data_IF_283022750722
#
_entry.id   IF_283022750722
#
_cell.length_a   1.000
_cell.length_b   1.000
_cell.length_c   1.000
_cell.angle_alpha   90.00
_cell.angle_beta   90.00
_cell.angle_gamma   90.00
#
_symmetry.space_group_name_H-M   'P 1'
#
loop_
_entity.id
_entity.type
_entity.pdbx_description
1 polymer ?
#
# COMPACT_ATOMS: atom_id res chain seq x y z
N UNK A 1 -9.73 35.81 -25.74
CA UNK A 1 -8.64 35.25 -24.62
C UNK A 1 -8.86 34.13 -25.44
N UNK A 2 -7.62 33.32 -26.26
CA UNK A 2 -8.16 31.97 -26.60
C UNK A 2 -6.68 31.43 -25.79
N UNK A 3 -7.13 30.31 -25.49
CA UNK A 3 -6.28 29.46 -24.30
C UNK A 3 -5.91 28.24 -24.70
N UNK A 4 -5.34 28.11 -25.85
CA UNK A 4 -5.10 26.44 -26.77
C UNK A 4 -4.79 25.78 -26.25
N UNK A 5 -4.71 25.71 -24.93
CA UNK A 5 -3.52 24.32 -24.26
C UNK A 5 -4.62 24.28 -23.23
N UNK A 6 -5.75 24.51 -22.98
CA UNK A 6 -6.51 24.00 -21.75
C UNK A 6 -7.99 23.67 -22.54
N UNK A 7 -8.12 22.42 -21.90
CA UNK A 7 -9.27 21.94 -21.89
C UNK A 7 -10.52 22.85 -20.87
N UNK A 8 -11.73 22.88 -22.55
CA UNK A 8 -12.91 23.91 -22.22
C UNK A 8 -13.32 23.87 -20.58
N UNK A 9 -13.77 22.38 -20.39
CA UNK A 9 -14.58 21.61 -19.49
C UNK A 9 -13.89 21.92 -18.07
N UNK A 10 -12.73 21.64 -18.41
CA UNK A 10 -11.62 21.82 -17.52
C UNK A 10 -11.38 23.45 -16.76
N UNK A 11 -11.23 23.70 -17.83
CA UNK A 11 -10.91 25.37 -17.70
C UNK A 11 -12.20 26.18 -16.92
N UNK A 12 -13.41 25.33 -17.61
CA UNK A 12 -15.01 26.42 -16.89
C UNK A 12 -15.11 26.16 -15.34
N UNK A 13 -14.20 24.19 -14.68
CA UNK A 13 -14.39 24.62 -13.06
C UNK A 13 -12.81 24.69 -12.59
N UNK A 14 -12.11 25.12 -13.06
CA UNK A 14 -11.22 25.65 -12.78
C UNK A 14 -11.23 27.36 -12.42
N UNK A 15 -12.17 27.90 -12.89
CA UNK A 15 -12.59 29.22 -12.81
C UNK A 15 -13.54 28.99 -11.84
N UNK A 16 -14.39 28.06 -11.96
CA UNK A 16 -15.78 27.79 -10.92
C UNK A 16 -14.88 27.61 -9.81
N UNK A 17 -13.96 27.41 -9.29
CA UNK A 17 -13.04 27.06 -8.48
C UNK A 17 -12.43 28.33 -7.68
N UNK A 18 -11.91 29.11 -8.47
CA UNK A 18 -11.40 30.05 -8.06
C UNK A 18 -12.23 31.35 -7.71
N UNK A 19 -13.75 31.16 -8.19
CA UNK A 19 -14.44 31.75 -7.44
C UNK A 19 -15.39 31.64 -6.51
N UNK A 20 -15.64 30.24 -6.09
CA UNK A 20 -16.30 29.60 -5.01
C UNK A 20 -16.04 28.62 -4.08
N UNK A 21 -14.54 28.44 -4.70
CA UNK A 21 -13.77 27.03 -3.64
C UNK A 21 -14.52 25.89 -4.04
N UNK A 22 -15.29 25.93 -4.82
CA UNK A 22 -15.75 24.24 -5.53
C UNK A 22 -15.49 24.05 -6.62
N UNK A 23 -15.58 22.94 -7.39
CA UNK A 23 -15.35 22.72 -8.67
C UNK A 23 -15.80 20.89 -8.58
N UNK A 24 -16.39 20.47 -9.48
CA UNK A 24 -17.04 19.42 -9.93
C UNK A 24 -15.61 18.51 -10.94
N UNK A 25 -15.05 17.48 -9.97
CA UNK A 25 -14.17 16.57 -10.39
C UNK A 25 -14.38 15.30 -10.74
N UNK A 26 -14.37 15.08 -11.95
CA UNK A 26 -14.56 13.53 -12.68
C UNK A 26 -12.84 12.97 -12.62
N UNK A 27 -13.41 11.59 -13.39
CA UNK A 27 -12.27 10.69 -13.81
C UNK A 27 -11.74 11.50 -15.18
N UNK A 28 -12.60 11.71 -16.19
CA UNK A 28 -12.30 12.91 -17.40
C UNK A 28 -11.19 13.92 -17.52
N UNK A 29 -12.02 14.56 -16.54
CA UNK A 29 -11.48 15.94 -16.16
C UNK A 29 -10.41 16.11 -15.39
N UNK A 30 -9.96 15.82 -14.44
CA UNK A 30 -8.91 15.43 -13.26
C UNK A 30 -7.93 15.80 -13.93
N UNK A 31 -7.11 15.04 -14.62
CA UNK A 31 -5.83 15.45 -14.89
C UNK A 31 -5.38 16.68 -15.70
N UNK A 32 -6.73 17.37 -16.57
CA UNK A 32 -6.92 18.66 -17.14
C UNK A 32 -7.05 19.82 -16.04
N UNK A 33 -7.45 19.55 -14.96
CA UNK A 33 -7.53 20.72 -13.35
C UNK A 33 -6.64 20.07 -13.26
N UNK A 34 -5.50 19.10 -12.81
CA UNK A 34 -4.27 19.12 -12.48
C UNK A 34 -3.50 20.07 -12.68
N UNK A 35 -3.33 19.66 -14.08
CA UNK A 35 -2.43 20.43 -15.45
C UNK A 35 -2.59 22.09 -14.85
N UNK A 36 -4.41 22.53 -14.74
CA UNK A 36 -3.99 23.88 -14.89
C UNK A 36 -3.77 24.33 -13.25
N UNK A 37 -4.01 23.49 -12.35
CA UNK A 37 -3.66 23.83 -10.59
C UNK A 37 -2.61 23.94 -10.61
N UNK A 38 -1.44 23.23 -11.11
CA UNK A 38 0.09 22.86 -11.17
C UNK A 38 0.27 24.75 -12.22
N UNK A 39 -0.10 24.90 -13.50
CA UNK A 39 0.15 26.07 -14.36
C UNK A 39 0.00 27.50 -13.66
N UNK A 40 -1.10 27.45 -13.27
CA UNK A 40 -1.44 28.56 -12.67
C UNK A 40 -1.18 28.73 -10.51
N UNK A 41 -0.58 27.69 -10.33
CA UNK A 41 -0.11 27.50 -8.76
C UNK A 41 -1.27 27.88 -7.93
N UNK A 42 -2.40 26.96 -8.13
CA UNK A 42 -3.44 26.95 -7.33
C UNK A 42 -3.46 25.67 -6.38
N UNK A 43 -2.68 25.36 -4.98
CA UNK A 43 -1.96 24.76 -4.21
C UNK A 43 -3.49 24.07 -3.41
N UNK A 44 -4.06 24.57 -3.27
CA UNK A 44 -5.45 24.07 -2.92
C UNK A 44 -6.30 23.34 -3.42
N UNK A 45 -6.71 23.54 -4.65
CA UNK A 45 -7.21 22.75 -5.83
C UNK A 45 -6.20 21.31 -6.20
N UNK A 46 -5.21 21.58 -6.37
CA UNK A 46 -4.38 20.50 -6.03
C UNK A 46 -4.44 19.34 -5.43
N UNK A 47 -4.57 19.66 -4.67
CA UNK A 47 -4.91 18.93 -2.93
C UNK A 47 -6.56 18.34 -3.20
N UNK A 48 -7.52 18.91 -3.54
CA UNK A 48 -8.41 18.43 -4.15
C UNK A 48 -8.56 17.16 -4.78
N UNK A 49 -7.72 17.22 -6.30
CA UNK A 49 -7.27 16.62 -7.57
C UNK A 49 -6.52 15.58 -6.61
N UNK A 50 -5.48 15.64 -6.07
CA UNK A 50 -4.93 14.18 -5.38
C UNK A 50 -5.37 13.98 -4.28
N UNK A 51 -6.29 13.94 -3.70
CA UNK A 51 -7.18 13.64 -3.03
C UNK A 51 -8.40 12.50 -3.55
N UNK A 52 -9.07 13.08 -4.96
CA UNK A 52 -9.54 12.84 -5.99
C UNK A 52 -9.22 11.51 -6.17
N UNK A 53 -8.01 11.18 -7.17
CA UNK A 53 -7.09 10.10 -7.58
C UNK A 53 -6.92 9.74 -6.86
N UNK A 54 -6.34 9.50 -5.59
CA UNK A 54 -5.72 9.02 -4.64
C UNK A 54 -6.89 7.41 -4.29
N UNK A 55 -8.39 7.94 -4.48
CA UNK A 55 -9.71 6.64 -4.23
C UNK A 55 -9.61 6.37 -5.57
N UNK A 56 -8.65 6.66 -6.51
CA UNK A 56 -9.75 6.13 -7.98
C UNK A 56 -8.54 5.21 -8.89
N UNK A 57 -7.38 5.55 -8.06
CA UNK A 57 -5.84 4.43 -8.57
C UNK A 57 -5.98 3.44 -8.55
N UNK A 58 -6.41 2.79 -9.76
CA UNK A 58 -6.68 1.15 -9.74
C UNK A 58 -5.08 0.18 -10.12
N UNK A 59 -4.57 -1.30 -10.03
CA UNK A 59 -3.73 -1.56 -10.57
C UNK A 59 -3.48 -1.25 -12.08
N UNK A 60 -4.61 -0.92 -12.68
CA UNK A 60 -4.40 -0.97 -14.12
C UNK A 60 -4.19 0.40 -14.63
N UNK A 61 -4.66 1.34 -13.69
CA UNK A 61 -4.44 3.20 -13.94
C UNK A 61 -3.11 3.66 -13.32
N UNK A 62 -2.54 2.57 -12.19
CA UNK A 62 -1.04 3.04 -11.35
C UNK A 62 0.04 3.97 -12.03
N UNK A 63 0.20 2.91 -13.52
CA UNK A 63 1.69 3.78 -13.86
C UNK A 63 1.11 4.58 -14.82
N UNK A 64 -0.15 5.20 -15.63
CA UNK A 64 -0.58 6.08 -16.09
C UNK A 64 -0.68 7.30 -14.73
N UNK A 65 -1.10 7.64 -14.27
CA UNK A 65 -1.51 8.58 -12.56
C UNK A 65 -0.10 8.42 -12.41
N UNK A 66 0.80 7.52 -12.01
CA UNK A 66 2.95 7.87 -11.61
C UNK A 66 3.10 8.38 -12.53
N UNK A 67 3.05 8.44 -13.69
CA UNK A 67 3.92 9.25 -14.86
C UNK A 67 3.34 10.48 -14.82
N UNK A 68 2.00 10.72 -14.26
CA UNK A 68 1.51 12.25 -14.39
C UNK A 68 1.94 12.87 -13.17
N UNK A 69 1.57 12.03 -12.15
CA UNK A 69 2.04 12.89 -10.54
C UNK A 69 3.89 13.04 -10.57
N UNK A 70 4.31 12.35 -10.89
CA UNK A 70 5.74 12.60 -11.59
C UNK A 70 6.20 13.85 -11.93
N UNK A 71 5.17 13.87 -13.39
CA UNK A 71 5.11 15.09 -14.04
C UNK A 71 5.08 16.81 -13.05
N UNK A 72 3.74 15.95 -12.50
CA UNK A 72 3.54 17.30 -12.12
C UNK A 72 3.81 17.74 -10.71
N UNK A 73 4.43 16.64 -10.16
CA UNK A 73 4.74 16.63 -8.73
C UNK A 73 3.97 16.82 -7.93
N UNK A 74 3.05 15.64 -8.02
CA UNK A 74 2.08 15.74 -6.94
C UNK A 74 2.04 15.13 -5.83
N UNK A 75 2.37 16.05 -4.50
CA UNK A 75 2.89 15.46 -3.22
C UNK A 75 2.13 14.00 -2.99
N UNK A 76 2.27 12.43 -2.75
CA UNK A 76 1.80 11.69 -1.84
C UNK A 76 0.65 11.03 -2.75
N UNK A 77 1.01 11.66 -4.13
CA UNK A 77 0.15 10.64 -5.23
C UNK A 77 1.00 9.93 -5.82
N UNK A 78 2.09 10.10 -5.90
CA UNK A 78 3.24 9.10 -6.00
C UNK A 78 3.64 8.18 -5.14
N UNK A 79 3.41 8.57 -4.59
CA UNK A 79 3.90 7.34 -3.09
C UNK A 79 2.11 6.43 -3.07
N UNK A 80 0.86 6.84 -3.04
CA UNK A 80 0.08 6.23 -3.81
C UNK A 80 -0.01 5.36 -4.51
N UNK A 81 0.55 5.61 -5.80
CA UNK A 81 0.48 4.75 -7.20
C UNK A 81 1.81 3.53 -7.23
N UNK A 82 2.65 3.94 -5.84
CA UNK A 82 3.93 3.09 -5.55
C UNK A 82 2.80 1.56 -4.69
N UNK A 83 2.33 2.36 -4.05
CA UNK A 83 1.64 1.13 -2.75
C UNK A 83 0.65 0.64 -3.59
N UNK A 84 0.07 0.90 -4.83
CA UNK A 84 -0.80 -0.10 -5.26
C UNK A 84 -0.21 -0.94 -6.22
N UNK A 85 0.75 -0.13 -6.93
CA UNK A 85 1.95 -1.12 -7.71
C UNK A 85 2.71 -2.36 -6.81
N UNK A 86 3.20 -1.84 -5.87
CA UNK A 86 3.76 -3.25 -4.81
C UNK A 86 2.77 -4.05 -4.11
N UNK A 87 1.57 -3.85 -4.15
CA UNK A 87 0.09 -4.71 -3.52
C UNK A 87 -0.20 -5.50 -4.61
N UNK A 88 -1.04 -5.04 -5.98
CA UNK A 88 -0.95 -5.35 -6.82
C UNK A 88 -0.23 -5.70 -8.33
N UNK A 89 1.34 -5.53 -7.79
CA UNK A 89 2.27 -5.91 -8.90
C UNK A 89 1.43 -6.69 -10.21
N UNK A 90 1.54 -7.98 -10.20
CA UNK A 90 0.68 -8.59 -10.97
C UNK A 90 0.03 -8.37 -11.73
N UNK A 91 -1.19 -7.84 -11.49
CA UNK A 91 -2.16 -6.66 -12.33
C UNK A 91 -1.67 -5.53 -12.52
N UNK A 92 -1.21 -5.04 -12.49
CA UNK A 92 -0.22 -3.43 -12.51
C UNK A 92 0.95 -3.81 -14.02
N UNK A 93 1.78 -4.86 -13.86
CA UNK A 93 2.73 -5.17 -14.97
C UNK A 93 1.60 -5.64 -16.10
N UNK A 94 0.29 -5.94 -16.06
CA UNK A 94 -0.49 -6.69 -17.55
C UNK A 94 -1.02 -5.11 -17.91
N UNK A 95 -1.25 -4.14 -17.45
CA UNK A 95 -1.36 -2.82 -18.11
C UNK A 95 -1.22 -2.31 -19.28
N UNK A 96 -1.88 -1.60 -20.43
CA UNK A 96 -1.21 -0.92 -21.23
C UNK A 96 -0.56 0.00 -21.08
N UNK A 97 -0.64 0.60 -20.19
CA UNK A 97 0.06 1.85 -18.91
C UNK A 97 1.79 1.53 -18.69
N UNK A 98 1.78 0.10 -18.31
CA UNK A 98 3.35 -0.56 -17.80
C UNK A 98 4.02 -0.52 -19.21
N UNK A 99 3.84 -0.70 -20.31
CA UNK A 99 4.74 -0.98 -21.45
C UNK A 99 4.54 0.53 -22.40
N UNK A 100 4.28 1.23 -22.07
CA UNK A 100 4.82 3.15 -22.31
C UNK A 100 5.14 3.66 -21.54
N UNK A 101 5.79 3.40 -19.92
CA UNK A 101 6.39 4.02 -18.91
C UNK A 101 8.02 3.82 -19.87
N UNK A 102 8.93 4.86 -19.17
CA UNK A 102 10.09 5.51 -19.29
C UNK A 102 11.13 4.19 -18.71
N UNK A 103 12.36 4.59 -19.08
CA UNK A 103 13.46 3.12 -18.66
C UNK A 103 14.00 3.80 -17.36
N UNK A 104 13.66 4.70 -17.38
CA UNK A 104 13.97 5.40 -15.88
C UNK A 104 13.11 4.81 -14.50
N UNK A 105 11.58 4.75 -14.95
CA UNK A 105 10.42 4.83 -14.31
C UNK A 105 10.93 3.31 -14.46
N UNK A 106 11.19 2.28 -15.47
CA UNK A 106 11.24 0.79 -15.14
C UNK A 106 12.92 0.08 -14.27
N UNK A 107 13.53 1.43 -14.24
CA UNK A 107 14.58 1.07 -13.21
C UNK A 107 14.50 1.05 -11.84
N UNK A 108 13.50 2.27 -11.83
CA UNK A 108 13.23 2.51 -10.81
C UNK A 108 12.07 1.12 -9.69
N UNK A 109 11.42 0.81 -10.89
CA UNK A 109 10.46 -0.07 -10.57
C UNK A 109 11.22 -1.08 -10.28
N UNK A 110 12.25 -1.83 -10.86
CA UNK A 110 12.94 -2.76 -10.50
C UNK A 110 13.60 -2.99 -9.22
N UNK A 111 14.54 -1.87 -8.75
CA UNK A 111 15.14 -1.27 -7.74
C UNK A 111 14.36 -1.69 -6.31
N UNK A 112 12.60 -1.32 -6.47
CA UNK A 112 12.08 -1.49 -5.64
C UNK A 112 11.87 -2.62 -4.71
N UNK A 113 12.01 -2.70 -3.46
CA UNK A 113 12.07 -4.07 -2.40
C UNK A 113 11.12 -4.70 -2.20
N UNK A 114 9.74 -4.18 -2.51
CA UNK A 114 8.23 -4.77 -1.94
C UNK A 114 7.69 -4.56 -2.92
N UNK A 115 8.02 -5.08 -4.47
CA UNK A 115 6.78 -5.47 -4.81
C UNK A 115 6.46 -7.02 -4.60
N UNK A 116 5.00 -7.41 -4.69
CA UNK A 116 4.33 -8.45 -4.70
C UNK A 116 4.40 -9.24 -6.07
N UNK A 117 5.38 -9.58 -6.34
CA UNK A 117 5.18 -10.81 -7.93
C UNK A 117 6.57 -11.55 -7.53
N UNK A 118 6.33 -12.64 -8.37
CA UNK A 118 7.14 -13.80 -8.69
C UNK A 118 8.38 -13.02 -9.71
N UNK A 119 9.41 -13.14 -9.50
CA UNK A 119 10.68 -12.39 -10.13
C UNK A 119 10.44 -13.35 -11.62
N UNK A 120 9.99 -14.72 -11.65
CA UNK A 120 9.90 -14.67 -13.11
C UNK A 120 8.77 -14.28 -13.94
N UNK A 121 7.90 -13.64 -13.00
CA UNK A 121 6.47 -12.85 -14.16
C UNK A 121 7.00 -11.79 -14.16
N UNK A 122 7.60 -10.98 -13.50
CA UNK A 122 8.02 -9.58 -13.10
C UNK A 122 9.19 -9.97 -14.55
N UNK A 123 10.53 -10.71 -14.31
CA UNK A 123 10.94 -10.53 -15.80
C UNK A 123 10.36 -10.69 -17.68
N UNK A 124 9.30 -11.45 -16.96
CA UNK A 124 8.54 -11.81 -18.35
C UNK A 124 7.24 -10.59 -18.62
N UNK A 125 7.73 -9.61 -17.81
CA UNK A 125 6.50 -8.20 -18.02
C UNK A 125 8.23 -7.84 -18.55
N UNK A 126 8.76 -7.62 -17.91
CA UNK A 126 10.29 -6.74 -18.71
C UNK A 126 10.56 -6.91 -19.80
N UNK A 127 10.68 -8.39 -20.34
CA UNK A 127 11.00 -8.56 -21.92
C UNK A 127 9.62 -7.90 -22.65
N UNK A 128 8.57 -8.02 -22.38
CA UNK A 128 7.05 -7.78 -23.02
C UNK A 128 7.36 -5.77 -23.64
N UNK A 129 7.52 -5.42 -21.80
CA UNK A 129 8.02 -3.83 -22.44
C UNK A 129 8.98 -3.76 -23.17
N UNK A 130 10.16 -4.61 -23.25
CA UNK A 130 11.71 -4.04 -24.14
C UNK A 130 10.98 -4.37 -25.50
N UNK A 131 10.28 -5.98 -25.97
CA UNK A 131 9.21 -5.87 -27.38
C UNK A 131 8.97 -4.70 -27.59
N UNK A 132 7.86 -4.21 -26.92
CA UNK A 132 6.91 -3.13 -27.67
C UNK A 132 7.96 -2.28 -27.90
N UNK A 133 8.70 -1.48 -26.49
CA UNK A 133 9.62 -0.10 -27.16
C UNK A 133 10.38 -0.26 -28.40
N UNK A 134 10.91 -1.83 -28.62
CA UNK A 134 11.38 -2.94 -30.07
C UNK A 134 10.28 -1.68 -31.47
N UNK A 135 9.27 -2.32 -30.58
CA UNK A 135 8.22 -1.78 -31.91
C UNK A 135 7.74 -0.51 -32.07
N UNK A 136 7.78 -0.11 -30.94
CA UNK A 136 7.46 1.95 -30.92
C UNK A 136 8.66 2.31 -32.19
N UNK A 137 9.88 2.00 -32.10
CA UNK A 137 10.91 2.54 -32.59
C UNK A 137 11.26 1.98 -33.99
N UNK A 138 10.30 1.24 -34.49
CA UNK A 138 10.43 0.76 -35.72
C UNK A 138 11.70 -0.30 -35.75
N UNK A 139 12.17 -1.16 -34.31
CA UNK A 139 13.27 -1.73 -34.20
C UNK A 139 12.34 -3.68 -35.02
N UNK A 140 13.30 -4.31 -35.19
CA UNK A 140 13.20 -5.76 -34.98
C UNK A 140 12.78 -5.88 -33.44
N UNK A 141 11.84 -7.12 -33.23
CA UNK A 141 11.74 -7.50 -31.56
C UNK A 141 13.38 -8.81 -31.42
N UNK A 142 14.40 -8.59 -31.53
CA UNK A 142 15.25 -9.22 -31.66
C UNK A 142 15.93 -8.87 -30.28
N UNK A 143 16.44 -10.44 -30.26
CA UNK A 143 17.20 -10.84 -28.44
C UNK A 143 18.33 -9.43 -28.43
N UNK A 144 19.20 -8.58 -29.58
CA UNK A 144 19.95 -8.07 -29.33
C UNK A 144 19.41 -6.28 -28.95
N UNK A 145 18.22 -6.16 -29.46
CA UNK A 145 17.63 -5.09 -29.39
C UNK A 145 16.96 -4.96 -28.29
N UNK A 146 15.95 -5.65 -27.83
CA UNK A 146 15.61 -6.03 -26.67
C UNK A 146 16.76 -5.91 -25.36
N UNK A 147 18.02 -6.50 -25.69
CA UNK A 147 19.19 -6.36 -24.61
C UNK A 147 19.39 -4.72 -24.63
N UNK A 148 19.62 -4.06 -25.43
CA UNK A 148 19.98 -2.56 -25.51
C UNK A 148 19.21 -1.67 -25.25
N UNK A 149 18.01 -1.93 -25.39
CA UNK A 149 16.64 -1.21 -24.66
C UNK A 149 16.72 -1.02 -23.58
N UNK A 150 16.92 -2.48 -23.08
CA UNK A 150 16.81 -3.24 -21.66
C UNK A 150 18.09 -2.24 -20.46
N UNK A 151 19.53 -2.26 -21.15
CA UNK A 151 20.54 -1.85 -20.77
C UNK A 151 20.78 -1.96 -19.16
N UNK A 152 21.00 -1.11 -18.50
CA UNK A 152 21.43 -1.32 -16.75
C UNK A 152 19.74 -2.30 -16.25
N UNK A 153 18.36 -1.87 -16.89
CA UNK A 153 17.58 -2.76 -16.02
C UNK A 153 17.45 -3.71 -16.08
N UNK A 154 18.12 -4.60 -16.41
CA UNK A 154 18.25 -6.37 -17.04
C UNK A 154 19.04 -7.01 -15.42
N UNK A 155 19.95 -5.71 -15.43
CA UNK A 155 20.82 -6.35 -14.13
C UNK A 155 20.06 -6.29 -12.30
N UNK A 156 18.80 -5.47 -12.37
CA UNK A 156 18.09 -5.17 -11.44
C UNK A 156 16.55 -6.14 -11.33
N UNK A 157 17.06 -7.02 -12.34
CA UNK A 157 16.04 -8.85 -12.08
C UNK A 157 16.65 -9.56 -11.50
N UNK A 158 16.26 -10.36 -9.98
CA UNK A 158 16.88 -10.84 -9.58
C UNK A 158 17.02 -12.52 -9.43
N UNK A 159 17.42 -12.58 -10.47
CA UNK A 159 17.14 -14.29 -11.37
C UNK A 159 18.01 -15.34 -10.10
N UNK A 160 19.21 -14.83 -8.81
CA UNK A 160 19.08 -16.21 -8.32
C UNK A 160 18.14 -16.07 -7.35
N UNK A 161 17.20 -15.51 -7.38
CA UNK A 161 15.98 -15.72 -6.04
C UNK A 161 14.82 -16.52 -7.14
N UNK A 162 14.53 -16.66 -8.65
CA UNK A 162 13.91 -17.58 -9.20
C UNK A 162 14.07 -19.21 -8.73
N UNK A 163 13.56 -19.82 -9.43
CA UNK A 163 13.78 -21.22 -9.28
C UNK A 163 14.22 -21.86 -10.54
N UNK A 164 14.89 -22.62 -9.92
CA UNK A 164 16.28 -23.46 -11.15
C UNK A 164 15.58 -23.69 -12.00
N UNK A 165 14.28 -24.12 -12.32
CA UNK A 165 13.69 -24.77 -13.49
C UNK A 165 13.23 -23.52 -14.51
N UNK A 166 12.77 -22.86 -13.78
CA UNK A 166 11.78 -21.42 -14.18
C UNK A 166 13.56 -20.80 -15.10
N UNK A 167 14.19 -20.28 -14.37
CA UNK A 167 15.45 -19.70 -14.81
C UNK A 167 16.04 -20.56 -16.18
N UNK A 168 16.04 -22.11 -15.84
CA UNK A 168 16.86 -22.49 -17.26
C UNK A 168 15.71 -22.40 -18.30
N UNK A 169 14.46 -22.68 -18.14
CA UNK A 169 13.42 -23.14 -19.17
C UNK A 169 13.34 -21.89 -19.53
N UNK A 170 13.08 -20.61 -19.33
CA UNK A 170 12.44 -19.29 -19.23
C UNK A 170 13.42 -18.91 -19.98
N UNK A 171 14.50 -18.23 -18.72
CA UNK A 171 15.45 -17.14 -19.31
C UNK A 171 16.39 -17.59 -20.07
N UNK A 172 17.05 -18.82 -19.87
CA UNK A 172 17.88 -19.47 -20.59
C UNK A 172 17.49 -20.00 -21.98
N UNK A 173 16.62 -20.84 -22.13
CA UNK A 173 16.22 -21.31 -23.15
C UNK A 173 15.77 -20.59 -23.70
N UNK A 174 14.67 -19.94 -23.52
CA UNK A 174 13.32 -19.26 -24.55
C UNK A 174 13.68 -17.62 -24.59
N UNK A 175 14.22 -17.37 -24.15
CA UNK A 175 14.45 -15.59 -24.23
C UNK A 175 15.98 -15.10 -24.35
N UNK A 176 17.05 -16.39 -24.01
CA UNK A 176 18.17 -16.04 -24.65
C UNK A 176 18.80 -14.86 -24.64
N UNK A 177 18.43 -13.94 -23.32
CA UNK A 177 18.29 -11.96 -23.23
C UNK A 177 20.08 -12.19 -22.15
N UNK A 178 20.71 -12.98 -21.46
CA UNK A 178 21.53 -12.76 -20.88
C UNK A 178 22.78 -13.29 -21.78
N UNK A 179 24.20 -12.67 -21.22
CA UNK A 179 25.12 -13.38 -21.63
C UNK A 179 25.30 -14.55 -21.01
N UNK A 180 26.50 -15.40 -21.72
CA UNK A 180 26.56 -16.45 -20.95
C UNK A 180 27.64 -16.76 -19.83
N UNK A 181 28.55 -15.85 -19.89
CA UNK A 181 28.81 -15.47 -18.57
C UNK A 181 27.76 -15.32 -17.40
N UNK A 182 27.26 -14.40 -17.79
CA UNK A 182 26.06 -14.26 -16.52
C UNK A 182 25.18 -14.96 -16.03
N UNK A 183 24.78 -16.43 -17.71
CA UNK A 183 24.33 -17.53 -16.84
C UNK A 183 25.20 -18.83 -16.29
N UNK A 184 26.45 -18.89 -16.20
CA UNK A 184 27.46 -19.48 -15.57
C UNK A 184 26.82 -19.08 -14.53
N UNK A 185 27.30 -17.43 -14.02
CA UNK A 185 27.72 -17.38 -12.72
C UNK A 185 26.45 -17.44 -11.95
N UNK A 186 25.24 -17.22 -12.79
CA UNK A 186 24.17 -17.30 -12.18
C UNK A 186 23.79 -18.92 -11.69
N UNK A 187 23.99 -19.50 -12.51
CA UNK A 187 24.00 -21.46 -11.75
C UNK A 187 25.00 -21.48 -10.95
N UNK A 188 26.32 -20.97 -11.18
CA UNK A 188 26.96 -21.09 -10.05
C UNK A 188 26.49 -20.84 -8.09
N UNK A 189 25.67 -19.76 -8.19
CA UNK A 189 25.24 -19.19 -7.29
C UNK A 189 23.94 -20.37 -6.83
N UNK A 190 23.17 -20.64 -7.91
CA UNK A 190 22.28 -21.97 -7.70
C UNK A 190 22.74 -23.27 -6.61
N UNK A 191 24.16 -23.80 -7.33
CA UNK A 191 24.66 -24.57 -6.78
C UNK A 191 25.49 -23.95 -5.56
N UNK A 192 24.83 -23.11 -4.38
CA UNK A 192 25.38 -22.74 -3.33
C UNK A 192 27.12 -22.18 -3.00
N UNK A 193 27.77 -22.05 -4.18
CA UNK A 193 28.53 -21.48 -4.45
C UNK A 193 28.40 -19.20 -4.01
N UNK A 194 29.35 -19.27 -2.41
CA UNK A 194 29.01 -18.13 -2.03
C UNK A 194 30.34 -17.10 -2.80
N UNK A 195 29.43 -16.31 -4.28
CA UNK A 195 30.95 -15.16 -4.51
C UNK A 195 30.96 -14.34 -3.40
N UNK A 196 32.09 -14.17 -3.41
CA UNK A 196 32.56 -12.27 -2.46
C UNK A 196 31.64 -11.56 -2.87
N UNK A 197 30.70 -10.90 -1.78
CA UNK A 197 29.07 -10.07 -2.21
C UNK A 197 29.76 -8.74 -2.77
N UNK A 198 31.00 -8.55 -3.52
CA UNK A 198 31.56 -7.25 -4.20
C UNK A 198 31.63 -7.64 -5.86
N UNK A 199 31.51 -8.96 -5.79
CA UNK A 199 31.72 -9.82 -8.05
C UNK A 199 30.54 -9.96 -8.32
N UNK A 200 29.00 -10.09 -7.47
CA UNK A 200 28.13 -10.67 -8.32
C UNK A 200 26.97 -9.48 -8.51
N UNK A 201 27.14 -9.64 -9.86
CA UNK A 201 26.19 -8.47 -11.07
C UNK A 201 24.85 -8.64 -10.33
N UNK A 202 24.37 -9.39 -9.99
CA UNK A 202 22.76 -9.75 -9.71
C UNK A 202 22.42 -10.09 -8.37
N UNK A 203 21.47 -9.34 -7.54
CA UNK A 203 21.06 -9.63 -6.29
C UNK A 203 20.50 -10.60 -5.95
N UNK A 204 21.44 -11.26 -5.07
CA UNK A 204 20.57 -12.65 -4.33
C UNK A 204 19.85 -12.86 -3.16
N UNK A 205 18.69 -11.12 -2.57
CA UNK A 205 18.29 -11.09 -1.78
C UNK A 205 16.76 -11.17 -2.68
N UNK A 206 15.89 -12.12 -2.17
CA UNK A 206 14.60 -12.24 -2.42
C UNK A 206 14.41 -10.79 -2.41
N UNK A 207 12.66 -10.10 -2.97
CA UNK A 207 12.35 -9.11 -2.82
C UNK A 207 11.38 -9.15 -1.98
N UNK A 208 11.08 -8.39 -0.58
CA UNK A 208 10.32 -8.19 0.39
C UNK A 208 9.06 -8.17 -0.26
N UNK A 209 8.20 -9.74 -0.29
CA UNK A 209 7.12 -9.49 -0.42
C UNK A 209 6.47 -8.59 0.48
N UNK A 210 5.80 -7.31 0.01
CA UNK A 210 4.94 -6.53 1.00
C UNK A 210 3.78 -7.92 1.05
N UNK A 211 3.71 -8.61 1.90
CA UNK A 211 2.67 -9.19 2.41
C UNK A 211 1.89 -8.09 2.67
N UNK A 212 0.92 -7.73 2.09
CA UNK A 212 0.24 -6.50 2.42
C UNK A 212 -0.74 -6.38 3.37
N UNK A 213 -0.27 -5.51 4.74
CA UNK A 213 -0.91 -5.85 5.80
C UNK A 213 -2.28 -5.46 6.15
N UNK A 214 -2.89 -6.18 5.47
CA UNK A 214 -4.73 -6.41 5.22
C UNK A 214 -5.23 -5.74 6.88
N UNK A 215 -6.25 -5.41 6.69
CA UNK A 215 -6.98 -4.64 7.83
C UNK A 215 -8.77 -5.79 7.69
N UNK A 216 -8.47 -6.03 9.44
CA UNK A 216 -9.54 -6.73 9.53
C UNK A 216 -10.75 -5.77 9.92
N UNK A 217 -11.61 -5.09 9.06
CA UNK A 217 -12.45 -4.20 9.88
C UNK A 217 -13.91 -4.64 10.49
N UNK A 218 -13.74 -3.92 11.70
CA UNK A 218 -15.07 -4.74 12.37
C UNK A 218 -16.19 -3.83 12.51
N UNK A 219 -16.40 -2.51 11.88
CA UNK A 219 -17.11 -1.91 11.83
C UNK A 219 -17.34 -1.44 10.29
N UNK A 220 -18.99 -0.55 9.64
CA UNK A 220 -18.85 -0.77 8.20
C UNK A 220 -18.72 1.12 8.51
N UNK A 221 -18.18 1.64 7.42
CA UNK A 221 -18.17 3.22 7.49
C UNK A 221 -19.65 4.01 7.75
N UNK A 222 -20.52 3.02 7.37
CA UNK A 222 -21.76 4.16 7.66
C UNK A 222 -22.32 3.76 9.45
N UNK A 223 -21.46 2.81 10.30
CA UNK A 223 -21.77 2.32 11.88
C UNK A 223 -20.29 3.25 11.98
N UNK A 224 -19.92 4.35 11.66
CA UNK A 224 -18.76 5.24 12.79
C UNK A 224 -19.63 6.55 13.38
N UNK A 225 -19.55 6.25 14.68
CA UNK A 225 -20.21 7.46 14.92
C UNK A 225 -19.12 8.91 15.50
N UNK A 226 -19.45 9.67 14.71
CA UNK A 226 -18.67 11.14 14.85
C UNK A 226 -19.26 12.17 15.10
N UNK A 227 -18.73 12.51 16.65
CA UNK A 227 -19.30 13.35 17.34
C UNK A 227 -20.00 14.94 16.43
N UNK A 228 -21.16 15.03 16.76
CA UNK A 228 -21.31 16.02 16.63
C UNK A 228 -20.40 17.79 17.42
N UNK A 229 -20.41 18.74 17.02
CA UNK A 229 -19.51 19.93 17.46
C UNK A 229 -20.39 19.94 19.50
N UNK A 230 -21.22 19.43 19.87
CA UNK A 230 -21.47 19.12 21.54
C UNK A 230 -22.42 17.98 21.55
N UNK A 231 -21.78 16.89 21.09
CA UNK A 231 -22.08 15.41 20.76
C UNK A 231 -21.37 14.38 21.61
N UNK A 232 -22.15 13.35 22.00
CA UNK A 232 -21.21 12.57 22.56
C UNK A 232 -20.24 11.93 21.94
N UNK A 233 -19.17 12.05 21.93
CA UNK A 233 -17.85 11.10 21.00
C UNK A 233 -17.50 10.00 22.37
N UNK A 234 -16.56 9.70 22.31
CA UNK A 234 -15.95 9.06 23.10
C UNK A 234 -14.95 9.31 23.85
N UNK A 235 -15.40 8.84 25.19
CA UNK A 235 -14.23 9.61 26.20
C UNK A 235 -13.47 8.89 26.52
N UNK A 236 -12.32 9.60 27.38
CA UNK A 236 -11.02 8.98 28.21
C UNK A 236 -11.00 9.49 29.34
N UNK A 237 -11.33 8.89 30.31
CA UNK A 237 -11.32 9.16 31.60
C UNK A 237 -10.19 9.01 32.65
N UNK A 238 -9.56 9.22 33.03
CA UNK A 238 -8.66 9.11 34.38
C UNK A 238 -8.66 6.94 34.53
N UNK A 239 -7.42 6.43 34.73
CA UNK A 239 -8.41 4.91 34.77
C UNK A 239 -9.04 4.32 33.64
N UNK A 240 -9.41 5.01 32.57
CA UNK A 240 -10.53 4.08 31.92
C UNK A 240 -9.81 2.95 31.03
N UNK A 241 -9.93 1.70 30.68
CA UNK A 241 -9.41 0.75 29.47
C UNK A 241 -10.23 0.10 28.60
N UNK A 242 -10.12 0.44 27.38
CA UNK A 242 -10.88 -0.02 26.55
C UNK A 242 -10.34 -1.32 25.99
N UNK A 243 -10.89 -2.38 25.98
CA UNK A 243 -10.47 -3.99 25.92
C UNK A 243 -11.38 -4.57 25.11
N UNK A 244 -10.75 -5.62 23.77
CA UNK A 244 -11.07 -6.40 23.48
C UNK A 244 -10.68 -7.77 23.00
N UNK A 245 -11.49 -8.56 23.08
CA UNK A 245 -11.58 -10.37 22.62
C UNK A 245 -10.90 -10.53 21.29
N UNK A 246 -10.14 -11.53 20.93
CA UNK A 246 -11.04 -11.97 19.26
C UNK A 246 -9.64 -13.15 19.29
N UNK A 247 -10.05 -13.89 18.47
CA UNK A 247 -9.49 -15.23 17.73
C UNK A 247 -9.07 -15.24 16.56
N UNK A 248 -8.33 -15.89 15.39
CA UNK A 248 -8.18 -16.16 14.44
C UNK A 248 -8.79 -17.55 13.85
N UNK A 249 -9.03 -17.73 12.40
CA UNK A 249 -8.91 -19.14 12.16
C UNK A 249 -7.80 -19.95 11.58
N UNK A 250 -7.11 -19.42 11.64
CA UNK A 250 -5.93 -19.78 11.00
C UNK A 250 -4.75 -18.61 11.41
N UNK A 251 -3.11 -19.52 11.55
CA UNK A 251 -2.26 -18.59 11.96
C UNK A 251 -1.91 -17.29 11.07
N UNK A 252 -1.69 -16.31 11.62
CA UNK A 252 -0.87 -14.73 11.10
C UNK A 252 -0.38 -13.94 11.91
N UNK A 253 0.33 -13.11 11.49
CA UNK A 253 1.05 -11.96 12.04
C UNK A 253 0.04 -10.86 12.12
N UNK A 254 0.62 -10.54 13.64
CA UNK A 254 -0.20 -8.88 13.70
C UNK A 254 0.68 -8.08 13.69
N UNK A 255 0.54 -7.18 13.19
CA UNK A 255 0.93 -5.62 13.02
C UNK A 255 0.81 -4.51 13.99
N UNK A 256 -0.02 -4.54 14.60
CA UNK A 256 -0.90 -3.87 15.29
C UNK A 256 -2.79 -3.26 15.27
N UNK A 257 -2.83 -2.34 15.34
CA UNK A 257 -4.32 -1.61 15.43
C UNK A 257 -4.24 -0.37 15.14
N UNK A 258 -5.85 -0.26 14.21
CA UNK A 258 -6.44 1.17 14.25
C UNK A 258 -6.79 1.55 15.27
N UNK A 259 -6.89 2.66 15.68
CA UNK A 259 -7.73 2.90 16.86
C UNK A 259 -8.25 4.11 16.21
N UNK A 260 -9.56 4.97 16.77
CA UNK A 260 -10.29 5.96 16.57
C UNK A 260 -9.81 7.22 17.52
N UNK A 261 -9.34 8.25 16.69
CA UNK A 261 -9.23 9.65 17.21
C UNK A 261 -10.64 10.22 16.37
N UNK A 262 -10.35 11.40 16.31
CA UNK A 262 -11.04 12.80 15.27
C UNK A 262 -10.18 13.10 14.40
N UNK A 263 -10.35 14.55 13.91
CA UNK A 263 -10.06 14.89 12.50
C UNK A 263 -8.61 15.69 12.59
N UNK A 264 -7.91 15.42 13.56
CA UNK A 264 -6.89 16.33 13.50
C UNK A 264 -6.14 16.46 14.91
N UNK A 265 -6.28 16.00 15.81
CA UNK A 265 -6.17 16.16 17.46
C UNK A 265 -4.72 14.62 18.10
N UNK A 266 -4.26 15.09 18.50
CA UNK A 266 -3.09 14.27 19.31
C UNK A 266 -3.51 13.48 19.96
N UNK A 267 -3.32 12.10 20.42
CA UNK A 267 -3.60 11.09 21.82
C UNK A 267 -2.49 10.24 21.97
N UNK A 268 -2.81 10.55 23.40
CA UNK A 268 -1.36 9.71 24.17
C UNK A 268 -1.91 8.62 24.64
N UNK A 269 -0.94 7.76 24.37
CA UNK A 269 -2.03 5.89 24.67
C UNK A 269 -0.61 4.85 24.75
N UNK A 270 -1.43 4.00 25.45
CA UNK A 270 -0.84 2.32 25.15
C UNK A 270 -1.58 1.74 25.06
N UNK A 271 -1.44 0.68 23.92
CA UNK A 271 -2.10 -0.35 23.44
C UNK A 271 -1.16 -1.69 23.76
N UNK A 272 -1.29 -2.44 23.80
CA UNK A 272 -1.61 -4.33 24.81
C UNK A 272 -1.90 -5.05 23.74
N UNK A 273 -1.07 -5.87 23.01
CA UNK A 273 -1.79 -7.28 22.98
C UNK A 273 -1.07 -8.57 23.70
N UNK A 274 -2.27 -9.32 24.83
CA UNK A 274 -2.09 -10.09 24.96
C UNK A 274 -2.48 -11.49 24.97
N UNK A 275 -1.98 -12.87 25.67
CA UNK A 275 -2.40 -14.11 25.52
C UNK A 275 -2.51 -14.07 27.13
N UNK A 276 -3.63 -14.45 27.44
CA UNK A 276 -3.97 -14.41 28.87
C UNK A 276 -3.38 -13.29 29.76
N UNK A 277 -2.94 -13.94 30.77
CA UNK A 277 -1.87 -12.69 31.58
C UNK A 277 -1.06 -11.80 30.84
N UNK A 278 -0.21 -12.66 30.00
CA UNK A 278 1.01 -12.46 29.52
C UNK A 278 1.43 -11.65 27.96
N UNK A 279 1.64 -10.46 28.31
CA UNK A 279 2.26 -9.36 27.04
C UNK A 279 2.96 -10.13 26.22
N UNK A 280 2.18 -9.69 24.78
CA UNK A 280 2.96 -10.62 23.61
C UNK A 280 3.55 -8.95 23.07
N UNK A 281 3.36 -8.15 23.05
CA UNK A 281 3.30 -6.67 22.67
C UNK A 281 3.07 -5.77 23.13
N UNK A 282 3.60 -4.66 23.15
CA UNK A 282 2.48 -2.85 23.26
C UNK A 282 3.58 -2.20 22.37
N UNK A 283 2.81 -1.25 22.32
CA UNK A 283 2.82 0.36 21.77
C UNK A 283 2.75 1.22 22.39
N UNK A 284 3.35 2.40 22.88
CA UNK A 284 2.97 3.28 23.67
C UNK A 284 3.39 4.55 23.57
N UNK A 285 2.87 5.72 23.13
CA UNK A 285 3.24 7.35 23.06
C UNK A 285 2.30 8.27 22.40
N UNK A 286 2.42 9.14 21.59
CA UNK A 286 1.69 10.67 21.27
C UNK A 286 1.53 9.97 19.78
N UNK A 287 0.20 9.86 19.34
CA UNK A 287 -0.36 9.76 18.12
C UNK A 287 -1.13 10.48 17.27
N UNK A 288 -0.91 11.47 16.27
CA UNK A 288 -1.57 12.57 15.66
C UNK A 288 -2.93 11.66 14.77
N UNK A 289 -4.28 11.88 14.94
CA UNK A 289 -5.30 11.50 14.21
C UNK A 289 -5.15 11.95 12.19
N UNK A 290 -5.55 11.76 11.98
CA UNK A 290 -5.92 12.04 10.78
C UNK A 290 -7.49 11.69 9.72
N UNK A 291 -8.12 12.52 9.40
CA UNK A 291 -8.69 12.05 8.44
C UNK A 291 -8.41 11.42 7.53
N UNK A 292 -8.80 9.85 7.30
CA UNK A 292 -8.33 8.82 6.09
C UNK A 292 -9.54 8.68 5.72
N UNK A 293 -9.67 8.67 4.07
CA UNK A 293 -10.87 8.52 3.43
C UNK A 293 -11.03 6.66 3.38
N UNK A 294 -10.22 6.24 3.40
CA UNK A 294 -9.79 4.94 3.20
C UNK A 294 -10.56 3.65 4.24
N UNK A 295 -9.98 4.77 5.55
CA UNK A 295 -10.09 3.84 6.90
C UNK A 295 -11.03 4.66 7.87
N UNK A 296 -11.26 4.29 8.94
CA UNK A 296 -11.66 4.89 9.67
C UNK A 296 -11.01 5.93 9.94
N UNK A 297 -11.36 7.11 10.40
CA UNK A 297 -10.67 8.38 11.21
C UNK A 297 -10.38 7.80 12.51
N UNK A 298 -8.70 7.90 12.72
CA UNK A 298 -7.69 7.94 13.56
C UNK A 298 -6.34 7.96 13.28
N UNK A 299 -5.72 6.87 13.98
CA UNK A 299 -4.31 6.34 13.54
C UNK A 299 -3.90 4.81 13.95
N UNK A 300 -3.10 4.67 13.22
CA UNK A 300 -2.28 3.12 13.54
C UNK A 300 -1.37 2.66 14.60
N UNK A 301 -1.53 2.27 14.73
CA UNK A 301 -0.68 1.77 16.55
C UNK A 301 0.06 0.60 15.89
N UNK A 302 1.34 0.77 15.63
CA UNK A 302 2.31 -0.50 15.20
C UNK A 302 3.11 -1.01 16.01
N UNK A 303 2.78 -2.26 16.31
CA UNK A 303 3.68 -2.87 17.58
C UNK A 303 5.06 -3.26 17.27
N UNK A 304 6.33 -3.06 17.93
CA UNK A 304 7.50 -2.98 17.49
C UNK A 304 8.01 -3.83 16.69
N UNK A 305 7.48 -5.32 16.57
CA UNK A 305 7.87 -6.01 16.02
C UNK A 305 6.45 -7.42 15.47
N UNK A 306 6.33 -7.88 14.21
CA UNK A 306 5.27 -8.55 14.06
C UNK A 306 4.85 -9.77 14.88
N UNK A 307 4.02 -9.98 15.37
CA UNK A 307 3.66 -11.45 16.30
C UNK A 307 2.81 -11.96 15.66
N UNK A 308 3.74 -13.33 15.98
CA UNK A 308 2.63 -14.79 15.27
C UNK A 308 1.52 -15.21 16.64
N UNK A 309 0.53 -15.12 15.74
CA UNK A 309 -0.82 -15.57 16.48
C UNK A 309 -1.32 -17.72 16.02
N UNK A 310 -1.24 -17.68 16.75
CA UNK A 310 -1.86 -19.27 16.57
C UNK A 310 -3.95 -19.09 16.17
N UNK A 311 -4.02 -19.92 15.58
CA UNK A 311 -5.33 -20.74 15.42
C UNK A 311 -6.58 -20.55 16.10
N UNK A 312 -7.09 -20.15 16.52
CA UNK A 312 -8.44 -20.77 17.75
C UNK A 312 -8.10 -20.21 18.88
N UNK A 313 -7.03 -19.59 19.61
CA UNK A 313 -6.11 -18.76 20.69
C UNK A 313 -7.27 -18.03 21.06
N UNK A 314 -7.56 -17.22 22.09
CA UNK A 314 -7.54 -15.95 22.60
C UNK A 314 -7.29 -14.85 22.90
N UNK A 315 -6.83 -13.72 22.03
CA UNK A 315 -5.90 -12.12 22.46
C UNK A 315 -6.50 -11.37 22.52
N UNK A 316 -6.37 -10.34 23.59
CA UNK A 316 -7.29 -9.74 24.12
C UNK A 316 -5.94 -8.05 23.80
N UNK A 317 -6.66 -7.24 23.08
CA UNK A 317 -6.12 -5.49 22.97
C UNK A 317 -6.63 -5.07 24.48
N UNK A 318 -6.05 -4.22 24.49
CA UNK A 318 -6.37 -3.32 25.98
C UNK A 318 -5.44 -2.22 25.68
N UNK A 319 -6.58 -0.97 25.60
CA UNK A 319 -6.01 0.65 25.21
C UNK A 319 -5.68 1.19 26.44
N UNK A 320 -4.94 2.39 26.91
CA UNK A 320 -5.35 3.23 28.03
C UNK A 320 -5.12 4.77 27.20
N UNK A 321 -6.44 5.23 26.87
CA UNK A 321 -6.07 6.67 26.14
C UNK A 321 -5.97 7.94 26.84
N UNK A 322 -5.68 8.94 26.59
CA UNK A 322 -5.96 10.09 27.07
C UNK A 322 -5.84 11.19 25.48
N UNK A 323 -6.88 11.93 25.41
CA UNK A 323 -6.92 13.49 24.68
C UNK A 323 -8.29 13.37 24.83
N UNK A 324 -8.06 13.97 23.25
CA UNK A 324 -9.92 14.56 23.33
C UNK A 324 -11.10 13.91 22.66
N UNK A 325 -12.40 13.99 22.93
CA UNK A 325 -13.40 12.90 22.57
C UNK A 325 -12.99 11.97 21.11
N UNK A 326 -12.87 11.41 20.98
CA UNK A 326 -13.01 10.39 19.63
C UNK A 326 -14.06 10.12 18.76
N UNK A 327 -13.96 10.05 17.70
CA UNK A 327 -15.27 9.01 17.24
C UNK A 327 -14.86 7.24 17.57
N UNK A 328 -16.37 6.68 17.40
CA UNK A 328 -16.41 4.91 17.37
C UNK A 328 -17.00 4.83 16.61
N UNK A 329 -16.96 3.22 16.93
CA UNK A 329 -18.07 2.40 16.36
C UNK A 329 -18.91 1.65 16.87
N UNK A 330 -20.23 1.81 16.47
CA UNK A 330 -21.64 1.48 16.78
C UNK A 330 -21.91 0.21 15.78
N UNK A 331 -22.43 -1.07 16.02
CA UNK A 331 -23.24 -2.08 15.53
C UNK A 331 -22.30 -2.71 14.87
N UNK A 332 -20.55 -2.98 15.68
CA UNK A 332 -19.31 -3.89 15.23
C UNK A 332 -19.47 -5.45 14.72
N UNK A 333 -19.29 -5.67 14.19
CA UNK A 333 -19.53 -7.27 13.93
C UNK A 333 -18.52 -8.32 14.68
N UNK A 334 -19.38 -9.34 15.25
CA UNK A 334 -18.48 -10.24 15.50
C UNK A 334 -18.02 -11.40 14.92
N UNK A 335 -18.07 -11.04 14.00
CA UNK A 335 -17.17 -12.09 12.92
C UNK A 335 -17.10 -11.44 11.17
N UNK A 336 -15.55 -11.33 11.23
CA UNK A 336 -15.34 -10.86 10.27
C UNK A 336 -14.50 -11.49 9.58
N UNK A 337 -14.36 -11.66 8.04
CA UNK A 337 -13.40 -12.21 7.05
C UNK A 337 -12.34 -11.07 6.06
N UNK A 338 -11.85 -11.71 6.46
CA UNK A 338 -10.67 -10.73 5.45
C UNK A 338 -9.41 -11.65 4.60
N UNK A 339 -8.96 -11.66 3.67
CA UNK A 339 -7.79 -12.05 2.82
C UNK A 339 -8.15 -13.89 3.32
N UNK A 340 -9.33 -14.48 3.09
CA UNK A 340 -9.53 -15.89 3.84
C UNK A 340 -9.37 -16.10 5.07
N UNK A 341 -9.01 -14.99 6.35
CA UNK A 341 -8.92 -15.52 7.54
C UNK A 341 -9.98 -14.77 8.36
N UNK A 342 -10.89 -15.82 9.03
CA UNK A 342 -11.99 -15.14 10.01
C UNK A 342 -11.25 -14.83 11.36
N UNK A 343 -11.50 -13.66 11.79
CA UNK A 343 -11.33 -12.86 12.82
C UNK A 343 -12.85 -13.10 13.45
N UNK A 344 -12.73 -13.53 14.73
CA UNK A 344 -14.56 -13.53 15.67
C UNK A 344 -14.06 -12.91 17.31
N UNK A 345 -14.47 -11.82 17.33
CA UNK A 345 -14.49 -10.94 18.10
C UNK A 345 -15.33 -11.20 19.40
N UNK A 346 -15.06 -10.94 20.27
CA UNK A 346 -15.17 -11.38 21.63
C UNK A 346 -15.37 -10.06 22.76
N UNK A 347 -16.31 -9.83 23.61
CA UNK A 347 -16.05 -8.73 24.44
C UNK A 347 -15.17 -9.46 25.79
N UNK A 348 -14.77 -8.67 25.95
CA UNK A 348 -13.52 -8.65 27.38
C UNK A 348 -13.97 -8.13 28.70
N UNK A 349 -13.75 -8.86 29.80
CA UNK A 349 -14.29 -8.66 31.39
C UNK A 349 -12.88 -7.21 31.90
N UNK A 350 -12.09 -6.42 30.86
CA UNK A 350 -11.20 -5.99 31.32
C UNK A 350 -11.67 -4.62 30.71
N UNK A 351 -12.44 -4.44 30.00
CA UNK A 351 -13.24 -3.24 29.29
C UNK A 351 -13.78 -2.46 30.32
N UNK A 352 -13.13 -1.58 31.15
CA UNK A 352 -14.32 -0.64 31.75
C UNK A 352 -14.65 0.79 31.14
N UNK A 353 -13.99 1.04 29.96
CA UNK A 353 -14.51 2.14 29.11
C UNK A 353 -15.71 1.74 28.45
N UNK A 354 -16.45 1.03 28.01
CA UNK A 354 -17.23 0.60 27.37
C UNK A 354 -16.82 -0.20 25.97
N UNK A 355 -16.05 -0.13 25.57
CA UNK A 355 -15.67 -1.11 23.78
C UNK A 355 -15.85 -2.81 24.43
N UNK A 356 -16.69 -2.98 23.33
CA UNK A 356 -17.32 -4.39 23.14
C UNK A 356 -16.96 -5.28 21.65
N UNK A 357 -17.73 -6.40 21.25
CA UNK A 357 -17.92 -6.66 20.30
C UNK A 357 -18.45 -5.63 19.32
N UNK A 358 -19.70 -4.59 20.17
CA UNK A 358 -20.49 -3.93 18.99
C UNK A 358 -20.51 -2.28 19.20
N UNK A 359 -19.65 -1.89 20.18
CA UNK A 359 -19.51 -0.49 20.56
C UNK A 359 -17.96 -0.35 20.49
N UNK A 360 -17.51 1.17 20.49
CA UNK A 360 -15.80 1.68 21.06
C UNK A 360 -14.61 1.66 20.06
N UNK A 361 -13.91 1.21 20.75
CA UNK A 361 -12.26 1.53 19.96
C UNK A 361 -12.01 0.08 19.14
N UNK A 362 -10.85 0.18 18.71
CA UNK A 362 -10.44 -0.74 17.74
C UNK A 362 -11.24 -1.02 16.67
N UNK A 363 -11.27 -0.40 15.64
CA UNK A 363 -11.61 -0.82 14.56
C UNK A 363 -10.91 -1.76 13.51
N UNK A 364 -9.90 -1.45 13.40
CA UNK A 364 -9.40 -2.66 12.39
C UNK A 364 -8.02 -3.38 13.15
N UNK A 365 -7.87 -4.44 13.25
CA UNK A 365 -6.42 -5.00 13.15
C UNK A 365 -5.81 -4.89 11.58
N UNK A 366 -4.66 -5.01 12.00
CA UNK A 366 -3.64 -5.06 11.05
C UNK A 366 -2.81 -5.88 11.05
N UNK A 367 -2.47 -6.66 9.71
CA UNK A 367 -2.31 -8.45 9.98
C UNK A 367 -2.01 -8.78 8.38
N UNK A 368 -0.98 -9.32 8.58
CA UNK A 368 -0.31 -10.70 8.06
C UNK A 368 -0.36 -12.12 7.45
N UNK A 369 -1.02 -12.68 6.25
CA UNK A 369 -0.73 -14.24 6.46
C UNK A 369 0.75 -14.47 6.60
N UNK A 370 1.81 -14.08 6.13
CA UNK A 370 3.05 -14.40 6.42
C UNK A 370 4.32 -13.46 7.36
N UNK A 371 4.92 -14.00 7.66
CA UNK A 371 5.99 -12.65 8.87
C UNK A 371 6.37 -11.92 7.54
N UNK A 372 6.24 -10.59 7.84
CA UNK A 372 6.80 -9.70 7.09
C UNK A 372 8.56 -9.54 7.57
N UNK A 373 9.48 -9.76 7.11
CA UNK A 373 11.11 -9.36 7.76
C UNK A 373 11.25 -7.81 7.49
#
# INVERSE_FOLDING_TARGET
>A
VSIPDADPEAFGEFLRFLYTEDCCITEENVMNIVYLATKYIVPTLMKKCVRFLRKKVTAESAFEVLTQAIHFCADGLEENCWNVIDMECSLALKSDAFLTIEHSLLCELLSRETLNVKEIDLFNAVLKWAQFQCENQGLKGSVENCRQLLGNAINLVRFPTMALDEFASTVVHESKILPQEDIISIFLLFSGHKPNEESTKFSCKPRRLRAGKSRASRFSPQKIIRPKRAGKGWCYVNNTLDALCFRVSQPVFIHGVRAFGDDESTYRLKVNLLQGNRELSSNAGEFKSEADELNPTGFDVIFPEPIRLEADVIYTLTGSFSGPQSFYGQGGERVVMSEGVKFMFSSSEQSNNGTSVFHGQFPQIIFSKEQIV
#
